data_IF_213840346258
#
_entry.id   IF_213840346258
#
_cell.length_a   1.000
_cell.length_b   1.000
_cell.length_c   1.000
_cell.angle_alpha   90.00
_cell.angle_beta   90.00
_cell.angle_gamma   90.00
#
_symmetry.space_group_name_H-M   'P 1'
#
loop_
_entity.id
_entity.type
_entity.pdbx_description
1 polymer ?
#
# COMPACT_ATOMS: atom_id res chain seq x y z
N UNK A 1 -24.57 4.59 32.59
CA UNK A 1 -24.54 4.57 31.33
C UNK A 1 -23.19 5.76 31.21
N UNK A 2 -21.94 5.46 31.84
CA UNK A 2 -20.80 6.21 32.27
C UNK A 2 -19.99 6.11 31.41
N UNK A 3 -19.73 5.77 30.22
CA UNK A 3 -18.51 4.62 29.63
C UNK A 3 -17.97 5.55 28.37
N UNK A 4 -18.26 6.71 28.13
CA UNK A 4 -17.68 7.43 26.50
C UNK A 4 -17.31 8.72 26.54
N UNK A 5 -16.31 8.84 28.12
CA UNK A 5 -15.14 9.72 28.02
C UNK A 5 -14.09 9.47 28.37
N UNK A 6 -12.97 9.92 26.78
CA UNK A 6 -11.87 9.57 26.79
C UNK A 6 -11.07 10.76 27.54
N UNK A 7 -10.96 10.21 29.21
CA UNK A 7 -10.00 11.42 29.71
C UNK A 7 -8.40 11.52 29.24
N UNK A 8 -7.73 12.45 28.96
CA UNK A 8 -6.44 12.52 28.98
C UNK A 8 -5.79 13.14 30.03
N UNK A 9 -4.64 12.98 30.72
CA UNK A 9 -4.44 13.59 31.70
C UNK A 9 -2.61 14.33 31.99
N UNK A 10 -2.19 15.71 32.20
CA UNK A 10 -1.00 15.83 32.12
C UNK A 10 -0.48 16.48 33.39
N UNK A 11 0.46 15.49 34.20
CA UNK A 11 0.79 15.84 35.44
C UNK A 11 1.98 16.82 35.54
N UNK A 12 1.99 17.35 36.07
CA UNK A 12 3.60 18.10 36.42
C UNK A 12 4.05 18.00 37.74
N UNK A 13 4.91 17.83 38.31
CA UNK A 13 5.60 17.51 39.64
C UNK A 13 4.84 19.16 40.32
N UNK A 14 4.63 18.64 41.53
CA UNK A 14 4.02 19.43 42.81
C UNK A 14 5.59 20.59 42.92
N UNK A 15 5.44 21.52 43.17
CA UNK A 15 6.20 22.67 43.40
C UNK A 15 5.53 23.34 44.68
N UNK A 16 6.79 23.53 45.51
CA UNK A 16 6.27 23.85 46.91
C UNK A 16 6.16 25.44 46.73
N UNK A 17 5.74 26.72 46.86
CA UNK A 17 5.52 27.88 46.55
C UNK A 17 5.67 29.02 48.05
N UNK A 18 6.77 29.34 48.11
CA UNK A 18 6.99 30.83 49.37
C UNK A 18 6.40 31.44 49.30
N UNK A 19 6.17 32.02 50.63
CA UNK A 19 5.35 33.47 50.85
C UNK A 19 5.85 34.21 50.07
N UNK A 20 4.96 35.22 49.12
CA UNK A 20 5.78 36.14 48.86
C UNK A 20 6.06 35.92 47.09
N UNK A 21 6.35 34.50 46.65
CA UNK A 21 6.47 34.80 45.52
C UNK A 21 5.61 34.11 44.48
N UNK A 22 5.85 34.35 42.72
CA UNK A 22 4.60 33.92 42.20
C UNK A 22 5.45 32.80 41.37
N UNK A 23 4.37 31.62 40.90
CA UNK A 23 5.15 30.78 39.74
C UNK A 23 3.75 30.62 38.62
N UNK A 24 4.61 30.96 37.88
CA UNK A 24 3.77 30.94 36.43
C UNK A 24 3.86 29.80 36.00
N UNK A 25 2.58 28.84 35.13
CA UNK A 25 2.70 27.99 34.46
C UNK A 25 2.32 28.35 32.96
N UNK A 26 3.36 28.13 32.00
CA UNK A 26 3.07 27.91 30.98
C UNK A 26 2.63 27.14 29.76
N UNK A 27 1.49 26.86 29.63
CA UNK A 27 1.29 25.74 28.60
C UNK A 27 0.87 25.96 26.89
N UNK A 28 1.56 25.63 26.04
CA UNK A 28 0.82 25.51 25.03
C UNK A 28 -0.18 24.29 24.61
N UNK A 29 -0.73 24.36 23.61
CA UNK A 29 -2.18 23.53 23.63
C UNK A 29 -2.45 24.04 22.11
N UNK A 30 -1.96 23.10 20.89
CA UNK A 30 -2.11 22.77 19.55
C UNK A 30 -3.78 22.45 19.21
N UNK A 31 -4.56 22.92 18.92
CA UNK A 31 -5.92 22.38 18.34
C UNK A 31 -5.80 22.33 16.88
N UNK A 32 -5.45 21.53 15.59
CA UNK A 32 -5.30 21.73 14.67
C UNK A 32 -5.32 20.68 13.50
N UNK A 33 -5.07 20.71 12.36
CA UNK A 33 -5.01 19.55 11.44
C UNK A 33 -3.67 18.86 11.79
N UNK A 34 -3.73 17.63 11.51
CA UNK A 34 -2.37 16.95 11.75
C UNK A 34 -1.84 17.40 10.14
N UNK A 35 -1.42 18.50 9.73
CA UNK A 35 -0.14 18.69 8.57
C UNK A 35 1.04 19.50 9.46
N UNK A 36 2.05 18.60 8.58
CA UNK A 36 3.41 17.82 9.14
C UNK A 36 3.75 19.43 8.85
N UNK A 37 4.06 20.36 7.87
CA UNK A 37 4.22 21.89 7.41
C UNK A 37 3.97 22.77 8.92
N UNK A 38 2.64 22.72 8.64
CA UNK A 38 2.25 23.45 10.46
C UNK A 38 2.40 23.24 11.93
N UNK A 39 2.46 21.71 11.71
CA UNK A 39 3.33 21.04 13.10
C UNK A 39 4.77 21.17 13.37
N UNK A 40 5.56 21.58 12.38
CA UNK A 40 6.93 22.33 12.47
C UNK A 40 7.20 23.78 12.76
N UNK A 41 6.34 24.39 12.55
CA UNK A 41 6.19 25.84 13.19
C UNK A 41 5.96 25.97 14.46
N UNK A 42 4.89 25.10 15.30
CA UNK A 42 4.72 24.76 16.17
C UNK A 42 5.72 24.49 17.24
N UNK A 43 7.08 23.75 16.71
CA UNK A 43 8.15 23.08 17.13
C UNK A 43 7.94 21.89 18.02
N UNK A 44 8.43 21.72 19.48
CA UNK A 44 8.25 20.31 20.07
C UNK A 44 8.50 19.08 19.56
N UNK A 45 8.87 19.01 18.75
CA UNK A 45 8.67 17.72 17.73
C UNK A 45 7.68 17.50 17.57
N UNK A 46 6.41 18.35 17.31
CA UNK A 46 5.00 17.84 17.45
C UNK A 46 4.89 17.29 15.74
N UNK A 47 5.42 17.76 15.02
CA UNK A 47 5.09 16.92 13.66
C UNK A 47 5.55 14.88 13.67
N UNK A 48 6.19 14.93 15.04
CA UNK A 48 6.26 13.40 15.36
C UNK A 48 4.88 12.81 15.50
N UNK A 49 3.74 13.52 15.87
CA UNK A 49 2.31 13.09 16.20
C UNK A 49 1.93 12.41 14.80
N UNK A 50 2.38 13.23 13.62
CA UNK A 50 2.41 11.92 11.97
C UNK A 50 3.18 10.61 12.36
N UNK A 51 3.05 9.97 12.58
CA UNK A 51 3.28 8.46 12.06
C UNK A 51 2.34 7.51 11.47
N UNK A 52 3.10 7.05 10.76
CA UNK A 52 2.88 5.57 9.62
C UNK A 52 2.95 4.16 10.15
N UNK A 53 3.04 4.07 11.16
CA UNK A 53 3.92 3.16 11.92
C UNK A 53 5.01 2.73 11.40
N UNK A 54 4.85 1.31 11.48
CA UNK A 54 6.64 0.76 10.68
C UNK A 54 6.80 1.37 9.19
N UNK A 55 5.98 1.68 8.56
CA UNK A 55 6.38 2.06 7.23
C UNK A 55 6.70 3.53 7.17
N UNK A 56 6.73 3.91 8.18
CA UNK A 56 7.30 5.68 8.39
C UNK A 56 8.69 6.34 7.53
N UNK A 57 9.17 5.34 7.23
CA UNK A 57 10.84 5.50 6.61
C UNK A 57 10.40 5.72 4.95
N UNK A 58 9.03 5.15 4.65
CA UNK A 58 8.78 4.96 3.33
C UNK A 58 7.75 6.30 2.81
N UNK A 59 6.50 6.17 3.69
CA UNK A 59 5.79 6.72 3.42
C UNK A 59 5.72 8.27 3.96
N UNK A 60 6.87 8.52 4.80
CA UNK A 60 7.60 10.48 4.73
C UNK A 60 7.86 10.96 3.24
N UNK A 61 9.04 10.40 2.45
CA UNK A 61 9.23 10.82 1.57
C UNK A 61 8.44 10.69 0.69
N UNK A 62 7.46 9.43 0.64
CA UNK A 62 5.73 9.49 -0.37
C UNK A 62 5.37 10.85 -0.22
N UNK A 63 4.59 11.23 0.90
CA UNK A 63 4.31 12.81 1.33
C UNK A 63 4.71 13.86 0.99
N UNK A 64 6.26 13.73 0.81
CA UNK A 64 7.28 14.77 0.81
C UNK A 64 7.07 14.87 -0.89
N UNK A 65 7.29 13.95 -1.79
CA UNK A 65 7.28 14.22 -2.46
C UNK A 65 5.82 14.36 -4.07
N UNK A 66 4.72 13.93 -3.19
CA UNK A 66 3.29 14.02 -3.27
C UNK A 66 2.77 15.54 -3.16
N UNK A 67 3.30 16.17 -2.32
CA UNK A 67 3.14 17.26 -1.69
C UNK A 67 4.21 18.41 -3.36
N UNK A 68 4.98 17.98 -3.38
CA UNK A 68 5.81 18.49 -4.28
C UNK A 68 5.41 18.48 -5.52
N UNK A 69 4.76 17.41 -6.30
CA UNK A 69 3.72 17.66 -7.10
C UNK A 69 2.97 18.50 -7.04
N UNK A 70 2.37 18.25 -6.23
CA UNK A 70 0.90 18.63 -5.46
C UNK A 70 1.26 20.44 -5.60
N UNK A 71 2.37 21.09 -5.54
CA UNK A 71 2.87 22.03 -5.55
C UNK A 71 2.82 22.97 -7.33
N UNK A 72 3.19 21.78 -7.94
CA UNK A 72 3.02 22.34 -9.27
C UNK A 72 1.95 22.10 -9.77
N UNK A 73 1.66 20.90 -9.99
CA UNK A 73 -0.03 20.39 -9.98
C UNK A 73 -0.75 20.18 -8.96
N UNK A 74 -2.04 21.10 -9.14
CA UNK A 74 -2.85 21.49 -8.16
C UNK A 74 -3.81 20.33 -7.88
N UNK A 75 -3.59 18.80 -8.09
CA UNK A 75 -4.41 17.74 -8.25
C UNK A 75 -3.60 16.80 -7.60
N UNK A 76 -3.99 16.07 -6.82
CA UNK A 76 -3.57 15.32 -5.95
C UNK A 76 -3.89 13.34 -6.49
N UNK A 77 -4.70 13.26 -7.21
CA UNK A 77 -4.69 12.42 -8.16
C UNK A 77 -3.74 11.84 -9.01
N UNK A 78 -3.50 13.32 -9.93
CA UNK A 78 -2.10 13.33 -10.63
C UNK A 78 -1.18 13.22 -10.34
N UNK A 79 -1.05 13.92 -9.06
CA UNK A 79 0.35 13.49 -8.34
C UNK A 79 0.76 12.13 -7.79
N UNK A 80 -0.78 11.48 -7.56
CA UNK A 80 -0.64 9.92 -7.44
C UNK A 80 -0.01 9.22 -8.16
N UNK A 81 -0.83 9.06 -9.51
CA UNK A 81 -0.14 8.67 -11.12
C UNK A 81 1.24 8.87 -10.68
N UNK A 82 1.94 9.90 -11.14
CA UNK A 82 3.49 10.52 -11.09
C UNK A 82 3.90 9.80 -10.15
N UNK A 83 3.99 9.95 -8.99
CA UNK A 83 4.37 9.06 -8.05
C UNK A 83 4.18 7.34 -8.09
N UNK A 84 3.47 6.50 -8.65
CA UNK A 84 3.32 5.23 -9.22
C UNK A 84 4.15 4.86 -10.19
N UNK A 85 4.36 6.05 -11.03
CA UNK A 85 5.07 5.88 -12.67
C UNK A 85 6.82 5.96 -12.05
N UNK A 86 6.88 7.22 -11.07
CA UNK A 86 8.14 6.90 -10.86
C UNK A 86 8.37 5.80 -9.88
N UNK A 87 8.08 5.26 -9.28
CA UNK A 87 8.42 3.65 -7.95
C UNK A 87 8.15 2.95 -9.48
N UNK A 88 7.56 2.81 -10.36
CA UNK A 88 7.84 1.54 -11.06
C UNK A 88 8.93 2.21 -11.92
N UNK A 89 9.52 3.38 -12.39
CA UNK A 89 10.78 3.21 -12.91
C UNK A 89 11.79 3.24 -11.85
N UNK A 90 11.53 3.05 -10.46
CA UNK A 90 12.62 2.91 -9.80
C UNK A 90 12.67 0.98 -9.48
N UNK A 91 11.97 0.62 -10.03
CA UNK A 91 11.22 -0.81 -9.59
C UNK A 91 11.68 -1.54 -11.15
N UNK A 92 11.89 -0.56 -12.46
CA UNK A 92 11.88 -1.52 -13.59
C UNK A 92 13.01 -2.20 -13.89
N UNK A 93 13.97 -2.32 -13.14
CA UNK A 93 15.80 -2.89 -13.15
C UNK A 93 15.26 -4.23 -12.47
N UNK A 94 14.63 -4.56 -11.56
CA UNK A 94 13.60 -5.74 -10.89
C UNK A 94 12.85 -6.33 -11.63
N UNK A 95 12.10 -5.43 -12.36
CA UNK A 95 10.43 -5.87 -13.07
C UNK A 95 11.25 -6.52 -14.56
N UNK A 96 11.98 -5.86 -14.74
CA UNK A 96 13.65 -6.59 -16.32
C UNK A 96 13.67 -8.47 -16.03
N UNK A 97 14.20 -8.35 -14.31
CA UNK A 97 14.72 -9.60 -13.93
C UNK A 97 13.73 -10.18 -14.18
N UNK A 98 12.43 -10.41 -13.45
CA UNK A 98 11.62 -11.13 -12.82
C UNK A 98 10.83 -11.59 -14.61
N UNK A 99 10.51 -10.57 -15.82
CA UNK A 99 10.40 -10.94 -16.79
C UNK A 99 11.32 -12.11 -17.47
N UNK A 100 12.42 -11.78 -17.22
CA UNK A 100 13.55 -12.82 -18.05
C UNK A 100 13.40 -14.20 -17.31
N UNK A 101 13.22 -14.05 -15.96
CA UNK A 101 12.85 -15.32 -14.98
C UNK A 101 11.44 -16.34 -15.81
N UNK A 102 10.73 -15.51 -15.64
CA UNK A 102 9.44 -16.26 -16.12
C UNK A 102 9.54 -16.61 -17.96
N UNK A 103 9.95 -15.69 -18.75
CA UNK A 103 10.57 -16.07 -19.97
C UNK A 103 10.90 -17.87 -19.97
N UNK A 104 12.16 -17.70 -19.45
CA UNK A 104 13.00 -19.22 -18.86
C UNK A 104 12.11 -20.40 -18.17
N UNK A 105 10.95 -19.71 -17.67
CA UNK A 105 10.32 -20.76 -16.90
C UNK A 105 8.77 -21.53 -18.06
N UNK A 106 9.09 -20.00 -18.76
CA UNK A 106 7.77 -20.02 -20.05
C UNK A 106 8.64 -21.93 -21.30
N UNK A 107 9.83 -21.60 -21.38
CA UNK A 107 10.44 -22.73 -21.79
C UNK A 107 10.37 -24.04 -21.59
N UNK A 108 11.11 -23.99 -20.30
CA UNK A 108 11.12 -25.49 -19.45
C UNK A 108 9.79 -25.70 -19.28
N UNK A 109 8.54 -25.51 -19.37
CA UNK A 109 6.94 -25.63 -19.21
C UNK A 109 6.86 -27.18 -20.12
N UNK A 110 6.98 -27.56 -21.15
CA UNK A 110 6.71 -28.49 -21.19
C UNK A 110 7.53 -29.91 -20.78
N UNK A 111 8.26 -30.29 -20.63
CA UNK A 111 9.51 -30.83 -19.54
C UNK A 111 8.80 -30.89 -18.13
N UNK A 112 8.44 -29.87 -17.75
CA UNK A 112 7.55 -29.97 -16.60
C UNK A 112 6.32 -30.31 -16.66
N UNK A 113 5.73 -30.56 -17.92
CA UNK A 113 4.60 -31.17 -18.16
C UNK A 113 4.74 -32.85 -18.55
N UNK A 114 5.88 -33.07 -18.94
CA UNK A 114 6.27 -34.54 -19.60
C UNK A 114 7.12 -35.39 -18.10
N UNK A 115 7.70 -34.46 -16.98
CA UNK A 115 7.86 -34.75 -15.81
C UNK A 115 6.23 -35.70 -15.09
N UNK A 116 5.56 -34.38 -14.97
CA UNK A 116 4.42 -34.73 -13.92
C UNK A 116 3.21 -35.54 -14.86
N UNK A 117 3.52 -36.30 -15.99
CA UNK A 117 3.11 -36.75 -16.70
C UNK A 117 3.81 -38.73 -16.54
N UNK A 118 4.76 -38.33 -16.10
CA UNK A 118 5.77 -40.06 -15.65
C UNK A 118 5.51 -40.13 -14.60
N UNK A 119 5.36 -39.16 -13.52
CA UNK A 119 5.39 -39.43 -12.47
C UNK A 119 4.16 -38.92 -11.32
N UNK A 120 2.98 -39.33 -12.92
CA UNK A 120 1.50 -39.07 -11.43
C UNK A 120 1.25 -39.35 -10.21
N UNK A 121 1.71 -40.90 -9.40
CA UNK A 121 1.40 -41.67 -8.39
C UNK A 121 2.67 -41.61 -7.72
N UNK A 122 3.25 -40.61 -7.76
CA UNK A 122 4.60 -40.55 -7.16
C UNK A 122 5.24 -39.42 -7.12
N UNK A 123 4.31 -38.56 -6.14
CA UNK A 123 4.87 -37.17 -5.95
C UNK A 123 6.06 -36.60 -5.44
N UNK A 124 6.76 -37.80 -4.41
CA UNK A 124 7.97 -37.18 -3.73
C UNK A 124 9.08 -37.39 -5.21
N UNK A 125 8.73 -38.50 -5.96
CA UNK A 125 10.02 -38.62 -7.03
C UNK A 125 9.92 -37.14 -7.82
N UNK A 126 8.51 -36.99 -8.71
CA UNK A 126 7.82 -35.77 -9.08
C UNK A 126 8.46 -34.59 -8.37
N UNK A 127 8.71 -34.06 -7.18
CA UNK A 127 9.25 -32.88 -6.87
C UNK A 127 10.82 -33.14 -6.94
N UNK A 128 11.17 -34.10 -6.73
CA UNK A 128 13.03 -34.15 -6.92
C UNK A 128 13.24 -34.20 -8.24
N UNK A 129 12.46 -34.61 -9.41
CA UNK A 129 12.72 -34.24 -10.61
C UNK A 129 12.29 -32.92 -11.14
N UNK A 130 11.67 -32.28 -11.09
CA UNK A 130 11.27 -30.83 -11.17
C UNK A 130 12.03 -29.70 -10.51
N UNK A 131 12.53 -30.22 -9.36
CA UNK A 131 13.76 -29.36 -8.46
C UNK A 131 14.68 -29.44 -9.17
N UNK A 132 15.12 -30.54 -9.48
CA UNK A 132 16.64 -30.95 -10.39
C UNK A 132 16.44 -30.42 -12.06
N UNK A 133 15.34 -30.03 -12.44
CA UNK A 133 15.04 -29.16 -14.07
C UNK A 133 15.57 -27.98 -13.57
N UNK A 134 14.73 -27.07 -12.53
CA UNK A 134 15.18 -26.48 -12.19
C UNK A 134 16.66 -25.85 -12.08
N UNK A 135 17.11 -26.53 -11.80
CA UNK A 135 18.66 -26.48 -10.86
C UNK A 135 19.55 -26.47 -12.14
N UNK A 136 19.04 -27.68 -13.27
CA UNK A 136 19.87 -27.95 -14.59
C UNK A 136 19.97 -26.61 -15.36
N UNK A 137 18.48 -25.96 -15.68
CA UNK A 137 18.21 -24.87 -16.27
C UNK A 137 18.57 -23.63 -15.88
N UNK A 138 19.06 -23.96 -14.75
CA UNK A 138 19.37 -22.14 -13.81
C UNK A 138 18.55 -21.31 -13.90
N UNK A 139 17.22 -22.19 -13.54
CA UNK A 139 16.04 -20.86 -13.64
C UNK A 139 15.51 -20.76 -12.14
N UNK A 140 14.88 -19.79 -11.42
CA UNK A 140 14.20 -19.13 -10.63
C UNK A 140 12.70 -19.81 -10.04
N UNK A 141 12.00 -20.39 -9.36
CA UNK A 141 10.87 -20.49 -9.49
C UNK A 141 10.11 -19.27 -8.88
N UNK A 142 10.85 -18.94 -8.25
CA UNK A 142 10.51 -17.91 -7.36
C UNK A 142 10.73 -16.15 -8.04
N UNK A 143 11.48 -15.99 -9.23
CA UNK A 143 11.74 -15.14 -9.73
C UNK A 143 10.44 -14.55 -10.42
N UNK A 144 9.70 -14.64 -10.40
CA UNK A 144 8.39 -14.39 -10.99
C UNK A 144 7.57 -13.61 -9.77
N UNK A 145 7.43 -13.89 -8.79
CA UNK A 145 6.58 -13.32 -7.50
C UNK A 145 7.88 -12.38 -6.66
N UNK A 146 8.97 -12.19 -7.37
CA UNK A 146 9.97 -11.50 -6.91
C UNK A 146 9.37 -9.55 -6.68
N UNK A 147 8.59 -9.04 -7.99
CA UNK A 147 7.99 -7.82 -7.87
C UNK A 147 7.06 -7.71 -7.04
N UNK A 148 6.36 -8.63 -6.38
CA UNK A 148 4.87 -8.73 -6.06
C UNK A 148 5.59 -8.33 -4.41
N UNK A 149 6.46 -8.83 -3.88
CA UNK A 149 7.21 -8.62 -2.60
C UNK A 149 7.36 -7.50 -2.66
N UNK A 150 8.25 -7.01 -3.30
CA UNK A 150 9.35 -5.94 -2.95
C UNK A 150 7.83 -4.86 -3.15
N UNK A 151 6.51 -4.53 -4.06
CA UNK A 151 5.49 -4.14 -3.96
C UNK A 151 5.10 -3.81 -2.82
N UNK A 152 4.75 -5.21 -2.23
CA UNK A 152 4.08 -5.29 -0.77
C UNK A 152 4.30 -3.95 -0.03
N UNK A 153 5.18 -4.45 0.67
CA UNK A 153 5.88 -2.83 1.35
C UNK A 153 5.63 -1.64 1.08
N UNK A 154 5.86 -0.88 -0.58
CA UNK A 154 5.25 0.14 -1.22
C UNK A 154 3.92 0.75 -1.39
N UNK A 155 2.87 -0.43 -1.67
CA UNK A 155 1.81 -0.34 -1.21
C UNK A 155 0.99 -0.58 0.31
N UNK A 156 1.45 -0.71 1.25
CA UNK A 156 1.08 -0.51 2.59
C UNK A 156 1.68 0.83 3.31
N UNK A 157 3.04 1.16 2.91
CA UNK A 157 3.36 2.81 2.58
C UNK A 157 2.51 3.47 1.83
N UNK A 158 2.02 3.09 0.78
CA UNK A 158 1.04 4.08 0.21
C UNK A 158 -0.54 4.50 0.73
N UNK A 159 -0.90 3.62 1.22
CA UNK A 159 -2.03 3.55 1.92
C UNK A 159 -2.40 3.44 3.23
N UNK A 160 -1.20 3.69 3.97
CA UNK A 160 -1.19 4.10 4.86
C UNK A 160 -0.88 6.48 5.03
N UNK A 161 -0.09 6.41 3.98
CA UNK A 161 -0.02 7.70 4.27
C UNK A 161 -1.13 8.15 3.61
N UNK A 162 -2.01 7.50 2.22
CA UNK A 162 -2.79 8.55 2.18
C UNK A 162 -4.45 8.62 2.85
N UNK A 163 -4.27 7.17 3.93
CA UNK A 163 -4.89 7.14 4.60
C UNK A 163 -5.18 8.50 6.23
N UNK A 164 -3.90 8.59 6.28
CA UNK A 164 -3.33 9.56 7.89
C UNK A 164 -3.19 10.99 7.22
N UNK A 165 -2.61 10.92 5.58
CA UNK A 165 -2.84 12.56 5.00
C UNK A 165 -4.05 13.13 4.57
N UNK A 166 -3.86 14.26 5.88
CA UNK A 166 -5.33 15.19 5.45
C UNK A 166 -5.35 15.82 4.64
N UNK A 167 -4.06 16.01 4.11
CA UNK A 167 -4.40 16.85 2.34
C UNK A 167 -5.17 16.35 1.20
N UNK A 168 -5.23 14.83 1.75
CA UNK A 168 -5.85 14.40 0.33
C UNK A 168 -7.51 13.94 1.19
N UNK A 169 -7.67 14.05 2.33
CA UNK A 169 -9.08 14.28 2.77
C UNK A 169 -9.92 15.04 1.97
N UNK A 170 -11.02 14.53 0.84
CA UNK A 170 -12.06 15.37 0.30
C UNK A 170 -11.30 15.92 -1.36
N UNK A 171 -10.20 15.65 -1.31
CA UNK A 171 -9.66 15.33 -2.37
C UNK A 171 -9.94 15.33 -3.91
N UNK A 172 -10.80 16.28 -4.60
CA UNK A 172 -11.19 15.72 -5.60
C UNK A 172 -10.26 15.26 -7.15
N UNK A 173 -10.72 14.08 -7.82
CA UNK A 173 -9.64 13.81 -8.98
C UNK A 173 -10.24 14.39 -10.14
N UNK A 174 -10.94 13.28 -10.57
CA UNK A 174 -11.40 13.29 -12.13
C UNK A 174 -12.85 13.01 -11.89
N UNK A 175 -13.56 12.89 -12.80
CA UNK A 175 -15.46 12.64 -13.08
C UNK A 175 -16.17 12.40 -11.67
N UNK A 176 -16.90 10.66 -11.28
CA UNK A 176 -16.94 10.66 -10.18
C UNK A 176 -16.41 10.80 -8.91
N UNK A 177 -15.01 10.61 -8.92
CA UNK A 177 -14.15 10.90 -7.86
C UNK A 177 -14.28 12.46 -7.05
N UNK A 178 -14.46 12.24 -5.99
CA UNK A 178 -14.90 13.60 -5.46
C UNK A 178 -13.75 13.71 -4.24
N UNK A 179 -13.72 12.42 -3.80
CA UNK A 179 -12.42 12.18 -2.62
C UNK A 179 -11.39 11.04 -2.53
N UNK A 180 -10.82 11.28 -2.68
CA UNK A 180 -9.15 10.04 -2.87
C UNK A 180 -8.97 9.66 -1.74
N UNK A 181 -9.84 9.79 -0.52
CA UNK A 181 -9.62 9.28 1.00
C UNK A 181 -10.66 8.36 1.16
N UNK A 182 -11.58 8.16 0.43
CA UNK A 182 -12.53 7.26 0.60
C UNK A 182 -13.19 6.83 -0.27
N UNK A 183 -13.73 4.97 -0.07
CA UNK A 183 -13.97 4.50 -1.38
C UNK A 183 -14.73 4.64 -2.21
N UNK A 184 -14.36 4.33 -3.90
CA UNK A 184 -14.93 4.91 -4.88
C UNK A 184 -16.41 4.23 -5.29
N UNK A 185 -17.45 4.97 -4.94
CA UNK A 185 -18.70 4.36 -5.78
C UNK A 185 -19.51 5.17 -6.62
N UNK A 186 -19.47 5.14 -7.73
CA UNK A 186 -20.35 5.25 -8.75
C UNK A 186 -21.83 5.36 -8.96
N UNK A 187 -22.91 6.18 -8.64
CA UNK A 187 -24.25 5.65 -8.13
C UNK A 187 -24.69 5.06 -6.82
N UNK A 188 -24.92 6.01 -5.73
CA UNK A 188 -25.68 5.95 -4.74
C UNK A 188 -26.47 4.79 -4.65
N UNK A 189 -26.86 3.21 -3.90
CA UNK A 189 -28.06 2.49 -3.89
C UNK A 189 -28.17 2.51 -2.09
N UNK A 190 -29.35 2.65 -1.92
CA UNK A 190 -29.94 2.42 -0.43
C UNK A 190 -30.24 0.60 -0.05
N UNK A 191 -29.55 -0.14 -0.87
CA UNK A 191 -29.78 -1.89 -0.88
C UNK A 191 -28.57 -1.68 0.48
N UNK A 192 -28.66 -2.86 1.02
CA UNK A 192 -26.78 -3.52 1.77
C UNK A 192 -26.46 -4.43 0.42
N UNK A 193 -24.83 -4.13 0.49
CA UNK A 193 -24.14 -5.69 -0.55
C UNK A 193 -23.75 -6.49 0.44
N UNK A 194 -23.39 -7.49 0.96
CA UNK A 194 -22.89 -8.57 1.85
C UNK A 194 -21.41 -8.21 1.13
N UNK A 195 -19.84 -8.16 2.15
CA UNK A 195 -18.70 -7.53 2.20
C UNK A 195 -18.18 -6.14 1.83
N UNK A 196 -19.42 -5.24 1.50
CA UNK A 196 -19.77 -3.82 1.06
C UNK A 196 -19.89 -3.00 2.22
N UNK A 197 -18.61 -1.91 3.12
CA UNK A 197 -18.73 -1.33 3.83
C UNK A 197 -19.70 0.36 3.30
N UNK A 198 -20.72 0.56 3.96
CA UNK A 198 -21.34 2.24 3.35
C UNK A 198 -19.72 3.11 2.66
N UNK A 199 -20.32 3.87 1.92
CA UNK A 199 -21.83 3.82 1.18
C UNK A 199 -21.35 2.94 0.42
N UNK A 200 -22.95 2.27 -0.27
CA UNK A 200 -22.88 1.20 -1.15
C UNK A 200 -23.16 2.25 -2.56
N UNK A 201 -22.45 1.82 -3.69
CA UNK A 201 -22.40 1.93 -5.13
C UNK A 201 -22.00 1.13 -6.15
N UNK A 202 -21.55 1.28 -7.34
CA UNK A 202 -20.49 0.77 -7.86
C UNK A 202 -19.38 1.00 -7.78
N UNK A 203 -18.08 0.24 -7.24
CA UNK A 203 -16.62 0.61 -6.80
C UNK A 203 -15.84 0.53 -8.15
N UNK A 204 -16.55 1.43 -9.55
CA UNK A 204 -15.44 1.19 -10.94
C UNK A 204 -14.22 1.08 -10.81
N UNK A 205 -13.32 1.65 -10.28
CA UNK A 205 -12.07 1.27 -9.71
C UNK A 205 -11.69 -0.06 -9.58
N UNK A 206 -12.26 -0.87 -8.74
CA UNK A 206 -12.09 -2.06 -8.30
C UNK A 206 -12.69 -3.01 -9.50
N UNK A 207 -13.74 -2.56 -10.00
CA UNK A 207 -13.61 -3.21 -11.35
C UNK A 207 -12.97 -3.21 -12.59
N UNK A 208 -12.63 -1.81 -12.97
CA UNK A 208 -11.51 -1.77 -13.50
C UNK A 208 -9.88 -2.89 -13.38
N UNK A 209 -9.75 -2.56 -12.06
CA UNK A 209 -8.32 -3.39 -11.33
C UNK A 209 -8.40 -4.83 -11.67
N UNK A 210 -10.03 -5.33 -11.14
CA UNK A 210 -10.17 -7.21 -11.39
C UNK A 210 -10.08 -7.05 -12.85
N UNK A 211 -10.62 -6.42 -13.84
CA UNK A 211 -10.62 -6.96 -15.27
C UNK A 211 -9.48 -6.67 -15.94
N UNK A 212 -8.40 -5.55 -15.52
CA UNK A 212 -7.07 -5.54 -15.59
C UNK A 212 -6.32 -6.75 -15.03
N UNK A 213 -6.27 -7.05 -13.93
CA UNK A 213 -5.63 -8.77 -13.29
C UNK A 213 -6.13 -9.28 -14.04
N UNK A 214 -7.29 -9.74 -14.77
CA UNK A 214 -7.76 -10.96 -15.43
C UNK A 214 -7.17 -10.83 -16.82
N UNK A 215 -6.71 -9.68 -17.09
CA UNK A 215 -6.17 -9.24 -18.46
C UNK A 215 -4.76 -9.92 -18.24
N UNK A 216 -4.01 -9.04 -17.72
CA UNK A 216 -2.89 -9.70 -17.09
C UNK A 216 -2.41 -10.94 -16.86
N UNK A 217 -3.21 -11.71 -16.37
CA UNK A 217 -3.42 -13.15 -16.15
C UNK A 217 -3.26 -13.76 -17.49
N UNK A 218 -4.40 -13.41 -18.69
CA UNK A 218 -4.15 -14.23 -19.30
C UNK A 218 -2.93 -14.08 -20.03
N UNK A 219 -2.47 -12.87 -19.81
CA UNK A 219 -1.01 -12.19 -20.92
C UNK A 219 0.57 -13.08 -20.18
N UNK A 220 0.14 -13.66 -19.11
CA UNK A 220 1.21 -14.37 -18.02
C UNK A 220 1.26 -15.51 -18.69
N UNK A 221 3.03 -15.87 -18.69
CA UNK A 221 2.64 -17.95 -18.10
C UNK A 221 1.87 -18.60 -17.38
N UNK A 222 0.94 -19.32 -17.49
CA UNK A 222 0.51 -20.00 -16.49
C UNK A 222 0.92 -21.27 -15.30
N UNK A 223 1.19 -20.53 -14.42
CA UNK A 223 1.63 -21.37 -13.07
C UNK A 223 1.69 -22.97 -13.54
N UNK A 224 2.62 -23.63 -13.24
CA UNK A 224 3.00 -25.30 -14.16
C UNK A 224 1.77 -25.87 -13.83
N UNK A 225 1.10 -25.86 -12.57
CA UNK A 225 0.27 -26.58 -11.81
C UNK A 225 -1.36 -26.36 -12.21
N UNK A 226 -2.47 -27.60 -12.63
CA UNK A 226 -3.73 -27.46 -13.26
C UNK A 226 -4.62 -27.38 -11.89
N UNK A 227 -3.94 -27.69 -10.59
CA UNK A 227 -4.92 -27.49 -9.60
C UNK A 227 -4.03 -25.77 -8.71
N UNK A 228 -2.94 -25.46 -9.22
CA UNK A 228 -2.75 -24.00 -8.75
C UNK A 228 -3.53 -23.22 -9.70
N UNK A 229 -3.88 -23.34 -10.58
CA UNK A 229 -4.34 -22.71 -11.72
C UNK A 229 -6.13 -22.50 -11.99
N UNK A 230 -6.73 -23.06 -11.33
CA UNK A 230 -8.12 -23.07 -10.51
C UNK A 230 -8.47 -21.97 -9.63
#
# INVERSE_FOLDING_TARGET
KSDKFVTARYRQPEKAIQPGTQYIYKYLFFVGPKRIQELKTVGNDLHKVVNFGWFDIIAKPFLWLMNTFYSVIPNYGLAIIILTLLVKLVLWPLGQKSYKSMNEMKKIQPLMKEIREKHKDDKQRMNKEVMGLYRTYKVNPLGGCLPMVVQLPVFFALYRMLYEAIELRHAPFFLWIDDLSAPDRLFRFGFTVPFMEPPYGIPVLTIVMGASMLLQQKMSPPMGDATQAK
#
